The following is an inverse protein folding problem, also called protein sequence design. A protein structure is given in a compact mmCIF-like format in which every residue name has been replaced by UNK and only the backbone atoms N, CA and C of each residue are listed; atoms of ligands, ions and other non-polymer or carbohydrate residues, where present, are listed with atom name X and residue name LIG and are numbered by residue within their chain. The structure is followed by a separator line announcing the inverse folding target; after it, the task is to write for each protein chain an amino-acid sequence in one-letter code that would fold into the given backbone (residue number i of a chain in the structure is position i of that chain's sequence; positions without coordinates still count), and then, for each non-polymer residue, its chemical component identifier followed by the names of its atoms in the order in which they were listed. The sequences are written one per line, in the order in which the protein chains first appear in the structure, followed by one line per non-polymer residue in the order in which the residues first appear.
data_IF_313125884494
#
_entry.id   IF_313125884494
#
_cell.length_a   1.000
_cell.length_b   1.000
_cell.length_c   1.000
_cell.angle_alpha   90.00
_cell.angle_beta   90.00
_cell.angle_gamma   90.00
#
_symmetry.space_group_name_H-M   'P 1'
#
loop_
_entity.id
_entity.type
_entity.pdbx_description
1 polymer ?
#
# COMPACT_ATOMS: atom_id res chain seq x y z
N UNK A 1 10.49 -31.33 -9.54
CA UNK A 1 11.05 -29.95 -9.33
C UNK A 1 12.28 -29.85 -8.58
N UNK A 2 12.95 -29.45 -8.53
CA UNK A 2 14.06 -28.62 -7.78
C UNK A 2 13.59 -27.46 -6.54
N UNK A 3 13.53 -27.46 -5.40
CA UNK A 3 12.79 -26.72 -5.00
C UNK A 3 13.35 -25.38 -4.69
N UNK A 4 12.81 -24.17 -5.05
CA UNK A 4 12.72 -22.83 -5.49
C UNK A 4 14.34 -22.65 -4.07
N UNK A 5 14.46 -23.10 -3.17
CA UNK A 5 14.98 -22.56 -2.32
C UNK A 5 16.90 -23.15 -2.05
N UNK A 6 16.82 -24.15 -2.96
CA UNK A 6 17.82 -24.60 -3.38
C UNK A 6 18.78 -23.54 -4.54
N UNK A 7 18.44 -22.43 -4.71
CA UNK A 7 18.92 -21.51 -5.48
C UNK A 7 19.37 -20.40 -5.29
N UNK A 8 19.04 -20.14 -3.93
CA UNK A 8 18.80 -19.08 -3.04
C UNK A 8 20.33 -19.33 -1.81
N UNK A 9 21.47 -19.36 -2.40
CA UNK A 9 22.50 -19.92 -1.48
C UNK A 9 22.82 -18.53 -0.43
N UNK A 10 23.16 -18.87 0.69
CA UNK A 10 23.78 -18.25 1.69
C UNK A 10 24.89 -16.60 1.31
N UNK A 11 25.66 -17.30 0.00
CA UNK A 11 26.71 -16.02 -0.09
C UNK A 11 25.76 -15.24 -1.62
N UNK A 12 24.19 -15.33 -1.91
CA UNK A 12 23.75 -14.13 -3.15
C UNK A 12 23.01 -13.39 -2.25
N UNK A 13 22.61 -13.18 -1.00
CA UNK A 13 22.27 -12.46 -0.22
C UNK A 13 22.52 -12.06 1.16
N UNK A 14 23.66 -11.05 0.61
CA UNK A 14 24.50 -10.11 1.54
C UNK A 14 23.17 -9.28 1.83
N UNK A 15 22.52 -9.68 3.38
CA UNK A 15 21.64 -8.89 3.85
C UNK A 15 22.35 -7.80 5.44
N UNK A 16 23.63 -7.06 4.65
CA UNK A 16 24.05 -6.25 5.38
C UNK A 16 22.70 -5.04 5.32
N UNK A 17 21.86 -5.51 6.55
CA UNK A 17 21.04 -4.05 6.53
C UNK A 17 22.12 -2.89 6.50
N UNK A 18 22.36 -2.16 5.40
CA UNK A 18 22.36 -0.88 5.77
C UNK A 18 22.00 -0.52 6.91
N UNK A 19 23.04 1.15 7.41
CA UNK A 19 22.07 1.88 8.97
C UNK A 19 20.59 2.17 7.98
N UNK A 20 19.63 1.96 9.11
CA UNK A 20 18.25 1.96 8.44
C UNK A 20 18.41 3.53 8.31
N UNK A 21 17.89 4.03 6.60
CA UNK A 21 17.92 5.43 6.31
C UNK A 21 17.10 6.01 7.61
N UNK A 22 18.26 6.65 7.99
CA UNK A 22 17.33 7.14 9.18
C UNK A 22 16.16 8.27 9.60
N UNK A 23 16.04 8.81 8.28
CA UNK A 23 14.75 8.86 8.31
C UNK A 23 13.91 8.66 7.83
N UNK A 24 12.65 7.86 9.23
CA UNK A 24 11.53 7.92 9.06
C UNK A 24 11.17 9.27 8.06
N UNK A 25 10.54 9.09 6.81
CA UNK A 25 9.84 10.41 6.39
C UNK A 25 9.43 11.09 7.11
N UNK A 26 9.58 12.30 7.70
CA UNK A 26 8.91 13.11 8.62
C UNK A 26 7.65 13.59 8.06
N UNK A 27 6.88 13.01 8.68
CA UNK A 27 5.57 13.44 7.20
C UNK A 27 5.58 14.94 6.82
N UNK A 28 5.97 14.72 5.47
CA UNK A 28 5.79 16.45 5.11
C UNK A 28 4.94 17.17 5.32
N UNK A 29 5.44 18.29 6.46
CA UNK A 29 4.54 19.16 7.15
C UNK A 29 3.96 19.96 5.98
N UNK A 30 2.84 19.43 5.77
CA UNK A 30 1.78 19.48 4.62
C UNK A 30 1.07 21.12 5.88
N UNK A 31 1.65 22.30 5.32
CA UNK A 31 1.04 23.47 5.65
C UNK A 31 -0.61 23.64 5.91
N UNK A 32 -1.75 22.73 4.92
CA UNK A 32 -2.71 22.81 4.95
C UNK A 32 -3.59 21.51 5.52
N UNK A 33 -2.40 20.79 6.23
CA UNK A 33 -3.06 19.65 8.17
C UNK A 33 -2.69 19.38 8.70
N UNK A 34 -3.17 18.64 9.61
CA UNK A 34 -2.43 18.31 10.38
C UNK A 34 -3.15 16.97 11.64
N UNK A 35 -2.49 16.07 11.86
CA UNK A 35 -2.80 14.98 12.48
C UNK A 35 -3.10 15.26 13.75
N UNK A 36 -4.82 14.81 14.48
CA UNK A 36 -4.97 14.93 16.12
C UNK A 36 -5.43 13.24 16.62
N UNK A 37 -5.76 13.19 17.45
CA UNK A 37 -6.09 11.59 18.18
C UNK A 37 -6.61 12.32 19.33
N UNK A 38 -8.53 12.05 19.27
CA UNK A 38 -8.78 11.03 20.32
C UNK A 38 -9.53 10.08 20.59
N UNK A 39 -10.44 9.95 22.13
CA UNK A 39 -10.44 8.41 22.48
C UNK A 39 -11.82 7.97 21.36
N UNK A 40 -12.20 8.99 20.53
CA UNK A 40 -13.32 8.10 20.01
C UNK A 40 -13.37 8.01 18.17
N UNK A 41 -12.70 8.27 17.70
CA UNK A 41 -12.01 7.68 16.24
C UNK A 41 -10.60 7.80 16.23
N UNK A 42 -10.03 7.62 17.05
CA UNK A 42 -8.31 7.59 17.47
C UNK A 42 -7.43 8.67 16.56
N UNK A 43 -6.78 8.09 15.95
CA UNK A 43 -5.90 9.55 14.82
C UNK A 43 -7.07 9.73 13.73
N UNK A 44 -6.67 11.20 13.61
CA UNK A 44 -7.79 11.67 12.52
C UNK A 44 -6.99 13.01 11.86
N UNK A 45 -7.26 13.22 10.64
CA UNK A 45 -6.66 14.35 9.71
C UNK A 45 -7.73 15.77 10.07
N UNK A 46 -7.31 16.82 10.52
CA UNK A 46 -7.99 18.00 10.27
C UNK A 46 -7.49 19.24 9.45
N UNK A 47 -7.82 20.19 8.92
CA UNK A 47 -7.46 21.46 8.03
C UNK A 47 -6.73 22.29 9.12
N UNK A 48 -5.45 22.80 8.65
CA UNK A 48 -4.88 23.72 9.28
C UNK A 48 -5.48 25.04 9.22
N UNK A 49 -6.30 25.82 7.96
CA UNK A 49 -6.62 26.64 7.39
C UNK A 49 -8.09 26.35 6.58
N UNK A 50 -8.76 27.61 5.69
CA UNK A 50 -9.58 27.13 5.73
C UNK A 50 -9.45 26.88 3.84
N UNK A 51 -9.74 25.88 3.41
CA UNK A 51 -8.95 25.25 2.19
C UNK A 51 -10.19 25.30 1.13
N UNK A 52 -10.45 25.33 -0.19
CA UNK A 52 -11.45 25.15 -1.45
C UNK A 52 -11.75 24.07 -1.98
N UNK A 53 -12.58 23.59 -2.51
CA UNK A 53 -12.35 22.53 -3.16
C UNK A 53 -11.54 22.74 -4.71
N UNK A 54 -11.00 21.16 -4.79
CA UNK A 54 -10.13 21.26 -5.51
C UNK A 54 -8.24 21.62 -5.25
N UNK A 55 -8.17 22.11 -3.73
CA UNK A 55 -7.28 22.29 -3.44
C UNK A 55 -6.56 21.21 -2.93
N UNK A 56 -5.30 20.87 -3.30
CA UNK A 56 -4.29 19.78 -2.68
C UNK A 56 -4.07 19.84 -1.16
N UNK A 57 -4.26 18.87 -0.43
CA UNK A 57 -3.95 18.51 0.87
C UNK A 57 -2.55 17.66 1.15
N UNK A 58 -2.51 17.16 0.18
CA UNK A 58 -1.25 16.32 0.67
C UNK A 58 -0.51 15.48 -1.05
N UNK A 59 0.45 15.56 -1.46
CA UNK A 59 0.95 14.86 -1.96
C UNK A 59 2.34 13.70 -2.06
N UNK A 60 2.25 13.05 -2.11
CA UNK A 60 3.15 11.58 -0.84
C UNK A 60 3.47 10.35 -1.77
N UNK A 61 4.57 10.36 -2.02
CA UNK A 61 5.72 8.74 -2.69
C UNK A 61 5.32 7.95 -1.92
N UNK A 62 4.81 6.48 -2.20
CA UNK A 62 4.56 5.09 -1.24
C UNK A 62 5.60 4.91 -0.71
N UNK A 63 5.80 4.49 0.02
CA UNK A 63 6.71 3.82 1.34
C UNK A 63 7.35 2.23 0.17
N UNK A 64 6.56 1.41 -0.22
CA UNK A 64 6.46 0.49 -1.04
C UNK A 64 5.39 0.09 -1.57
N UNK A 65 5.72 -0.61 -2.58
CA UNK A 65 4.78 -0.93 -3.46
C UNK A 65 4.92 -2.34 -4.73
N UNK A 66 4.07 -2.89 -4.69
CA UNK A 66 4.02 -4.12 -5.44
C UNK A 66 3.01 -4.68 -6.21
N UNK A 67 3.74 -4.72 -7.56
CA UNK A 67 2.98 -4.50 -8.67
C UNK A 67 2.44 -5.42 -9.08
N UNK A 68 1.47 -5.92 -9.49
CA UNK A 68 0.58 -7.59 -9.82
C UNK A 68 1.66 -8.00 -11.05
N UNK A 69 1.83 -9.91 -10.66
CA UNK A 69 2.48 -10.24 -11.55
C UNK A 69 2.18 -9.75 -13.33
N UNK A 70 0.67 -9.97 -13.10
CA UNK A 70 0.37 -9.89 -14.91
C UNK A 70 0.41 -8.58 -15.59
N UNK A 71 1.11 -7.66 -14.64
CA UNK A 71 1.62 -6.33 -15.38
C UNK A 71 2.96 -5.77 -15.51
N UNK A 72 4.05 -6.91 -14.69
CA UNK A 72 5.14 -7.04 -14.61
C UNK A 72 6.21 -6.25 -16.02
N UNK A 73 5.27 -6.86 -17.38
CA UNK A 73 5.64 -6.63 -18.55
C UNK A 73 5.40 -5.72 -19.44
N UNK A 74 3.98 -4.49 -18.93
CA UNK A 74 3.76 -3.75 -19.53
C UNK A 74 3.39 -2.42 -18.54
N UNK A 75 3.94 -2.54 -17.15
CA UNK A 75 4.28 -1.41 -15.96
C UNK A 75 5.80 -1.53 -15.49
N UNK A 76 5.60 0.02 -15.05
CA UNK A 76 7.38 -0.42 -14.18
C UNK A 76 6.78 -0.64 -13.34
N UNK A 77 7.73 -1.29 -13.01
CA UNK A 77 7.59 -2.07 -11.01
C UNK A 77 7.62 -0.99 -10.29
N UNK A 78 8.53 0.47 -10.32
CA UNK A 78 9.16 1.26 -9.84
C UNK A 78 7.83 2.12 -9.64
N UNK A 79 7.53 2.61 -10.26
CA UNK A 79 6.62 3.71 -10.64
C UNK A 79 5.48 3.47 -11.67
N UNK A 80 5.09 2.39 -11.63
CA UNK A 80 3.83 1.98 -12.34
C UNK A 80 3.33 3.02 -13.99
N UNK A 81 3.95 3.39 -14.34
CA UNK A 81 4.03 3.86 -15.59
C UNK A 81 3.84 2.84 -17.04
N UNK A 82 2.91 3.19 -17.89
CA UNK A 82 2.74 2.18 -18.90
C UNK A 82 4.45 2.28 -19.50
N UNK A 83 4.26 1.26 -20.61
CA UNK A 83 5.38 1.25 -21.91
C UNK A 83 6.71 0.93 -20.92
N UNK A 84 7.06 0.05 -20.17
CA UNK A 84 8.31 -0.06 -19.73
C UNK A 84 9.61 -0.07 -20.62
N UNK A 85 10.64 0.55 -20.95
CA UNK A 85 11.84 -0.10 -22.03
C UNK A 85 12.98 -0.28 -21.47
N UNK A 86 13.20 -0.20 -20.20
CA UNK A 86 14.10 -0.57 -19.56
C UNK A 86 14.32 -2.24 -18.84
N UNK A 87 15.20 -3.13 -18.97
CA UNK A 87 14.75 -4.92 -18.89
C UNK A 87 15.29 -4.58 -17.02
N UNK A 88 15.07 -5.40 -16.41
CA UNK A 88 16.18 -5.59 -14.61
C UNK A 88 17.72 -6.12 -15.65
N UNK A 89 18.51 -5.44 -14.67
CA UNK A 89 19.49 -5.89 -15.20
C UNK A 89 20.48 -6.97 -15.22
N UNK A 90 19.84 -7.91 -14.45
CA UNK A 90 20.20 -9.36 -15.01
C UNK A 90 19.02 -10.15 -15.80
N UNK A 91 18.72 -9.73 -16.67
CA UNK A 91 18.26 -9.51 -18.11
C UNK A 91 17.25 -10.78 -17.86
N UNK A 92 17.21 -11.79 -18.81
CA UNK A 92 16.60 -13.22 -18.47
C UNK A 92 16.84 -14.17 -17.48
N UNK A 93 17.72 -13.46 -16.86
CA UNK A 93 17.93 -14.53 -15.40
C UNK A 93 17.36 -14.29 -14.19
N UNK A 94 16.71 -12.53 -14.21
CA UNK A 94 15.57 -11.98 -13.57
C UNK A 94 14.13 -12.76 -13.65
N UNK A 95 14.34 -13.72 -12.73
CA UNK A 95 13.02 -14.41 -11.66
C UNK A 95 11.45 -13.91 -12.07
N UNK A 96 11.66 -12.78 -11.17
CA UNK A 96 10.72 -11.91 -11.01
C UNK A 96 9.67 -11.23 -12.39
N UNK A 97 10.82 -11.28 -13.37
CA UNK A 97 10.15 -10.59 -14.90
C UNK A 97 9.86 -9.16 -15.22
N UNK A 98 10.28 -8.30 -14.16
CA UNK A 98 10.23 -6.84 -14.08
C UNK A 98 10.76 -6.07 -14.76
N UNK A 99 9.72 -4.55 -15.53
CA UNK A 99 10.83 -3.93 -16.47
C UNK A 99 10.45 -2.43 -15.80
N UNK A 100 11.08 -1.82 -16.41
CA UNK A 100 10.96 -0.42 -16.08
C UNK A 100 11.46 1.10 -16.77
N UNK A 101 10.41 2.49 -16.52
CA UNK A 101 10.26 3.19 -17.48
C UNK A 101 11.71 3.53 -18.10
N UNK A 102 12.60 3.79 -16.78
CA UNK A 102 13.99 4.50 -16.95
C UNK A 102 14.80 3.56 -16.29
N UNK A 103 16.42 3.65 -16.75
CA UNK A 103 17.46 3.40 -15.80
C UNK A 103 17.73 4.06 -14.51
N UNK A 104 16.66 4.92 -14.26
CA UNK A 104 17.00 5.59 -12.74
C UNK A 104 15.88 4.77 -11.77
N UNK A 105 14.47 4.37 -12.69
CA UNK A 105 13.44 3.34 -12.39
C UNK A 105 14.42 2.21 -11.90
N UNK A 106 14.98 1.63 -12.97
CA UNK A 106 15.68 0.43 -12.18
C UNK A 106 16.67 0.33 -11.08
N UNK A 107 17.41 1.74 -11.04
CA UNK A 107 18.51 1.70 -10.12
C UNK A 107 17.67 1.75 -8.47
N UNK A 108 16.65 2.26 -8.82
CA UNK A 108 15.83 2.76 -7.36
C UNK A 108 14.98 1.40 -6.82
N UNK A 109 14.91 1.31 -7.45
CA UNK A 109 13.68 -0.39 -7.59
C UNK A 109 14.74 -1.71 -7.12
N UNK A 110 15.84 -1.86 -7.76
CA UNK A 110 16.88 -2.65 -7.66
C UNK A 110 17.48 -2.15 -5.66
N UNK A 111 17.57 -1.20 -5.31
CA UNK A 111 18.12 -0.73 -4.34
C UNK A 111 17.42 -1.25 -3.02
N UNK A 112 16.28 -0.55 -3.52
CA UNK A 112 14.75 -1.00 -2.22
C UNK A 112 14.28 -2.11 -1.67
N UNK A 113 14.31 -2.71 -3.12
CA UNK A 113 13.58 -4.44 -2.83
C UNK A 113 14.11 -5.42 -3.83
N UNK A 114 14.55 -5.10 -5.15
CA UNK A 114 14.91 -6.26 -6.24
C UNK A 114 15.74 -6.98 -6.45
N UNK A 115 17.51 -6.24 -5.68
CA UNK A 115 18.23 -7.41 -5.03
C UNK A 115 18.19 -8.54 -4.89
N UNK A 116 17.27 -8.52 -4.19
CA UNK A 116 16.59 -9.69 -2.82
C UNK A 116 15.61 -10.56 -3.83
N UNK A 117 14.67 -10.05 -4.65
CA UNK A 117 13.57 -10.81 -4.96
C UNK A 117 13.91 -11.16 -6.36
N UNK A 118 15.25 -10.85 -6.69
CA UNK A 118 15.55 -10.83 -8.40
C UNK A 118 15.18 -12.07 -8.73
N UNK A 119 15.48 -13.43 -8.10
CA UNK A 119 15.61 -14.48 -8.42
C UNK A 119 14.79 -15.65 -8.18
N UNK A 120 13.50 -14.68 -7.42
CA UNK A 120 12.06 -15.13 -6.88
C UNK A 120 11.43 -15.12 -8.12
N UNK A 121 10.72 -16.95 -8.91
CA UNK A 121 10.48 -16.91 -9.94
C UNK A 121 8.98 -16.75 -9.62
N UNK A 122 7.95 -16.32 -10.48
CA UNK A 122 6.74 -16.20 -10.13
C UNK A 122 6.29 -17.44 -9.53
N UNK A 123 5.97 -16.98 -8.70
CA UNK A 123 5.14 -18.35 -7.95
C UNK A 123 3.25 -18.01 -8.44
N UNK A 124 3.10 -19.47 -8.10
CA UNK A 124 2.10 -20.21 -8.59
C UNK A 124 0.85 -19.20 -7.88
N UNK A 125 1.24 -19.15 -6.58
CA UNK A 125 0.33 -18.36 -5.87
C UNK A 125 0.40 -17.10 -5.38
N UNK A 126 1.20 -16.20 -6.34
CA UNK A 126 1.30 -14.80 -6.00
C UNK A 126 0.80 -14.18 -5.49
N UNK A 127 -0.56 -13.92 -5.68
CA UNK A 127 -1.63 -13.08 -5.20
C UNK A 127 -1.79 -13.55 -3.86
N UNK A 128 -1.52 -14.69 -2.94
CA UNK A 128 -1.63 -15.22 -1.64
C UNK A 128 -0.09 -14.17 -0.80
N UNK A 129 0.87 -14.21 -1.72
CA UNK A 129 2.06 -13.67 -1.28
C UNK A 129 2.21 -12.36 -1.11
N UNK A 130 1.41 -11.57 -1.90
CA UNK A 130 1.63 -10.33 -2.22
C UNK A 130 2.08 -9.00 -1.04
N UNK A 131 1.01 -9.59 -0.17
CA UNK A 131 1.17 -8.97 1.23
C UNK A 131 2.34 -9.26 1.83
N UNK A 132 3.01 -10.21 2.32
CA UNK A 132 4.05 -10.69 2.42
C UNK A 132 5.30 -10.43 2.09
N UNK A 133 5.28 -10.25 0.90
CA UNK A 133 6.76 -10.03 0.10
C UNK A 133 6.64 -8.73 0.03
N UNK A 134 5.64 -7.78 0.35
CA UNK A 134 5.38 -6.32 0.24
C UNK A 134 5.88 -6.22 1.71
N UNK A 135 5.62 -6.76 2.80
CA UNK A 135 6.05 -7.01 4.53
C UNK A 135 7.50 -6.93 4.54
N UNK A 136 8.13 -8.07 3.39
CA UNK A 136 9.68 -8.31 4.01
C UNK A 136 10.14 -6.89 3.01
N UNK A 137 9.11 -6.32 1.83
CA UNK A 137 10.22 -5.02 0.83
C UNK A 137 10.51 -3.84 2.34
N UNK A 138 9.20 -3.72 3.22
CA UNK A 138 8.85 -2.72 4.31
C UNK A 138 10.33 -3.12 5.28
N UNK A 139 10.23 -4.42 6.06
CA UNK A 139 11.10 -4.88 6.70
C UNK A 139 12.64 -4.77 6.50
N UNK A 140 12.65 -5.04 5.51
CA UNK A 140 14.38 -4.95 4.98
C UNK A 140 14.60 -3.79 4.66
N UNK A 141 13.88 -2.67 4.83
CA UNK A 141 14.35 -1.28 4.51
C UNK A 141 14.18 -0.16 6.00
N UNK A 142 13.28 -0.56 6.82
CA UNK A 142 12.44 -0.01 7.75
C UNK A 142 12.52 -0.53 9.19
N UNK A 143 12.56 -2.28 9.40
CA UNK A 143 12.42 -3.14 10.42
C UNK A 143 10.93 -2.74 10.76
N UNK A 144 10.03 -1.62 11.24
CA UNK A 144 8.63 -1.67 11.20
C UNK A 144 8.00 -0.23 10.73
N UNK A 145 6.49 -0.16 10.77
CA UNK A 145 6.14 0.82 10.51
C UNK A 145 5.49 1.43 11.45
N UNK A 146 5.55 3.10 11.69
CA UNK A 146 4.11 3.62 12.75
C UNK A 146 2.93 3.40 11.93
N UNK A 147 2.11 2.47 11.42
CA UNK A 147 1.00 2.48 10.87
C UNK A 147 0.25 1.11 11.76
N UNK A 148 -1.58 1.66 11.74
CA UNK A 148 -2.40 0.52 12.47
C UNK A 148 -2.30 -0.26 12.07
N UNK A 149 -2.58 -1.46 12.71
CA UNK A 149 -2.43 -3.23 12.29
C UNK A 149 -3.53 -3.23 13.14
N UNK A 150 -4.55 -4.42 11.43
CA UNK A 150 -5.67 -5.35 12.46
C UNK A 150 -4.90 -6.58 13.25
N UNK A 151 -4.10 -6.82 13.70
CA UNK A 151 -3.93 -7.69 14.39
C UNK A 151 -4.70 -8.09 15.77
N UNK A 152 -5.26 -6.65 16.53
CA UNK A 152 -5.88 -6.88 17.63
C UNK A 152 -7.65 -7.62 17.25
N UNK A 153 -7.97 -7.21 15.78
CA UNK A 153 -9.37 -7.71 15.74
C UNK A 153 -9.02 -9.09 14.37
N UNK A 154 -8.22 -9.74 14.13
CA UNK A 154 -8.03 -10.32 13.19
C UNK A 154 -7.97 -11.97 13.90
N UNK A 155 -9.19 -12.80 13.15
CA UNK A 155 -9.47 -13.82 13.95
C UNK A 155 -7.91 -14.66 13.84
N UNK A 156 -7.93 -15.95 14.56
CA UNK A 156 -6.81 -16.52 14.48
C UNK A 156 -6.45 -17.50 13.63
N UNK A 157 -7.34 -17.96 12.62
CA UNK A 157 -7.06 -18.89 11.05
C UNK A 157 -6.39 -17.85 10.30
N UNK A 158 -6.66 -16.08 10.33
CA UNK A 158 -5.82 -15.22 9.59
C UNK A 158 -4.65 -15.21 9.95
N UNK A 159 -4.80 -15.23 11.31
CA UNK A 159 -3.19 -14.85 11.93
C UNK A 159 -2.36 -15.50 11.72
N UNK A 160 -2.92 -17.25 11.94
CA UNK A 160 -1.80 -18.33 11.29
C UNK A 160 -1.64 -18.03 10.09
N UNK A 161 -2.15 -17.92 9.21
CA UNK A 161 -2.08 -17.40 7.35
C UNK A 161 -1.21 -16.23 7.33
N UNK A 162 -0.69 -15.23 8.17
CA UNK A 162 -0.11 -14.47 8.66
C UNK A 162 1.65 -15.10 9.23
N UNK A 163 1.49 -15.48 10.17
CA UNK A 163 2.46 -16.47 10.34
C UNK A 163 3.62 -17.49 9.40
N UNK A 164 2.71 -18.24 8.87
CA UNK A 164 3.01 -19.24 7.77
C UNK A 164 3.69 -18.55 6.58
N UNK A 165 3.15 -17.73 6.10
CA UNK A 165 3.92 -16.49 5.30
C UNK A 165 5.38 -15.94 5.41
N UNK A 166 5.37 -15.55 6.97
CA UNK A 166 6.45 -15.07 7.17
C UNK A 166 7.26 -15.66 7.57
N UNK A 167 7.24 -16.93 7.69
CA UNK A 167 8.33 -17.93 8.58
C UNK A 167 8.59 -18.45 6.88
N UNK A 168 7.96 -18.78 5.91
CA UNK A 168 7.95 -18.98 4.71
C UNK A 168 9.35 -18.24 4.35
N UNK A 169 8.90 -16.96 3.90
CA UNK A 169 9.90 -15.48 4.14
C UNK A 169 11.48 -15.78 4.66
N UNK A 170 11.37 -16.14 6.03
CA UNK A 170 12.01 -16.11 7.21
C UNK A 170 13.46 -17.41 6.81
N UNK A 171 12.60 -18.19 6.45
CA UNK A 171 13.37 -19.29 5.86
C UNK A 171 13.92 -19.47 4.52
N UNK A 172 13.21 -18.88 3.62
CA UNK A 172 13.56 -17.85 1.91
C UNK A 172 14.79 -17.38 1.83
N UNK A 173 15.08 -16.23 2.77
CA UNK A 173 15.47 -15.10 2.46
C UNK A 173 16.60 -15.48 3.76
N UNK A 174 16.44 -16.65 4.64
CA UNK A 174 17.74 -16.76 5.92
C UNK A 174 17.65 -15.61 6.63
N UNK A 175 16.61 -14.66 7.43
CA UNK A 175 15.89 -14.00 8.11
C UNK A 175 16.29 -15.13 9.55
N UNK A 176 16.90 -13.61 10.04
CA UNK A 176 16.69 -13.75 11.78
C UNK A 176 15.07 -14.28 12.07
N UNK A 177 15.29 -15.20 13.12
CA UNK A 177 13.66 -15.72 13.60
C UNK A 177 13.16 -14.16 14.34
N UNK A 178 13.61 -13.29 15.42
CA UNK A 178 13.02 -11.99 15.80
C UNK A 178 12.72 -10.95 14.52
N UNK A 179 12.54 -11.42 13.15
CA UNK A 179 11.81 -11.06 12.20
C UNK A 179 10.09 -11.54 12.26
N UNK A 180 9.99 -12.38 12.55
CA UNK A 180 8.57 -13.09 13.19
C UNK A 180 7.52 -11.82 13.25
N UNK A 181 7.66 -11.71 14.04
CA UNK A 181 6.83 -10.57 15.17
C UNK A 181 6.32 -9.33 13.94
N UNK A 182 7.43 -8.99 13.49
CA UNK A 182 8.10 -7.70 12.60
C UNK A 182 6.64 -7.95 11.31
N UNK A 183 6.98 -9.28 11.13
CA UNK A 183 6.58 -9.42 9.35
C UNK A 183 5.62 -9.61 9.34
N UNK A 184 4.67 -10.24 10.65
CA UNK A 184 3.25 -10.22 10.73
C UNK A 184 2.61 -9.10 11.27
N UNK A 185 2.84 -7.99 12.12
CA UNK A 185 2.59 -7.02 12.37
C UNK A 185 2.56 -5.71 10.97
N UNK A 186 3.85 -6.18 9.62
CA UNK A 186 3.57 -5.53 8.59
C UNK A 186 2.16 -5.89 7.85
N UNK A 187 2.23 -7.05 7.83
CA UNK A 187 0.90 -8.10 7.18
C UNK A 187 0.03 -7.09 7.58
N UNK A 188 -0.52 -7.24 8.81
CA UNK A 188 -1.77 -6.34 9.29
C UNK A 188 -1.64 -5.20 8.99
N UNK A 189 -0.26 -4.51 9.00
CA UNK A 189 -0.81 -2.93 8.47
C UNK A 189 -0.74 -2.66 7.05
N UNK A 190 -0.65 -3.83 6.16
CA UNK A 190 -0.76 -3.55 5.11
C UNK A 190 -2.22 -3.95 4.62
N UNK A 191 -2.57 -4.54 5.21
CA UNK A 191 -4.33 -5.49 5.35
C UNK A 191 -5.06 -3.65 5.24
N UNK A 192 -5.16 -2.91 6.36
CA UNK A 192 -5.54 -2.04 6.68
C UNK A 192 -5.16 0.00 5.99
N UNK A 193 -3.99 -0.06 5.55
CA UNK A 193 -3.59 1.34 4.82
C UNK A 193 -3.20 0.85 3.46
N UNK A 194 -2.76 -0.41 3.20
CA UNK A 194 -2.63 -0.47 1.62
C UNK A 194 -3.69 0.44 0.31
N UNK A 195 -3.18 0.85 -0.63
CA UNK A 195 -4.05 1.63 -1.54
C UNK A 195 -3.96 1.03 -2.35
N UNK A 196 -5.11 0.55 -3.89
CA UNK A 196 -4.86 0.06 -4.78
C UNK A 196 -4.62 1.17 -5.96
N UNK A 197 -3.47 0.67 -6.58
CA UNK A 197 -2.99 1.82 -7.62
C UNK A 197 -3.89 1.29 -8.36
N UNK A 198 -5.08 2.29 -9.44
CA UNK A 198 -5.83 1.44 -10.14
C UNK A 198 -5.24 2.33 -11.43
N UNK A 199 -5.36 1.51 -12.81
CA UNK A 199 -5.69 2.71 -14.41
C UNK A 199 -6.98 2.38 -14.20
N UNK A 200 -6.85 3.45 -15.50
CA UNK A 200 -8.69 3.53 -16.56
C UNK A 200 -7.91 2.42 -17.74
N UNK A 201 -8.99 1.50 -18.13
CA UNK A 201 -8.50 1.12 -19.30
C UNK A 201 -9.91 1.40 -19.79
N UNK A 202 -9.72 2.20 -21.03
CA UNK A 202 -10.79 2.29 -21.88
C UNK A 202 -10.84 1.99 -23.61
N UNK A 203 -11.55 1.51 -23.80
CA UNK A 203 -12.13 1.84 -25.12
C UNK A 203 -13.07 2.34 -25.96
N UNK A 204 -13.41 1.84 -27.09
CA UNK A 204 -14.21 2.62 -27.98
C UNK A 204 -16.14 2.18 -26.86
N UNK A 205 -16.04 1.36 -26.24
CA UNK A 205 -17.29 1.60 -25.66
C UNK A 205 -17.76 0.88 -24.54
N UNK A 206 -16.43 0.74 -23.63
CA UNK A 206 -16.40 0.70 -22.17
C UNK A 206 -15.15 1.29 -21.51
N UNK A 207 -15.55 1.95 -20.24
CA UNK A 207 -14.10 2.30 -19.25
C UNK A 207 -14.34 1.79 -18.14
N UNK A 208 -13.46 0.56 -18.00
CA UNK A 208 -13.15 0.11 -16.91
C UNK A 208 -11.93 0.94 -15.94
N UNK A 209 -12.23 0.61 -14.57
CA UNK A 209 -11.10 0.78 -13.52
C UNK A 209 -10.73 -0.12 -12.93
N UNK A 210 -9.01 -0.63 -13.31
CA UNK A 210 -8.65 -1.90 -13.28
C UNK A 210 -7.29 -1.56 -12.31
N UNK A 211 -7.19 -1.87 -10.68
CA UNK A 211 -6.22 -1.96 -9.74
C UNK A 211 -5.01 -3.30 -10.37
N UNK A 212 -3.66 -2.38 -10.42
CA UNK A 212 -2.78 -3.39 -11.09
C UNK A 212 -1.73 -3.69 -10.03
N UNK A 213 -1.44 -3.15 -8.81
CA UNK A 213 -1.01 -2.80 -7.66
C UNK A 213 -1.24 -2.70 -6.44
N UNK A 214 -0.30 -2.56 -5.49
CA UNK A 214 -0.80 -2.11 -4.28
C UNK A 214 0.26 -1.37 -3.67
N UNK A 215 -0.01 0.20 -3.14
CA UNK A 215 0.97 0.96 -2.48
C UNK A 215 0.82 1.55 -0.96
N UNK A 216 1.91 1.16 0.07
CA UNK A 216 1.71 1.33 1.01
C UNK A 216 1.87 3.27 1.18
N UNK A 217 1.06 4.08 1.81
CA UNK A 217 1.48 5.42 1.85
C UNK A 217 1.40 5.56 3.30
N UNK A 218 2.35 6.46 4.14
CA UNK A 218 2.13 6.74 5.48
C UNK A 218 1.33 7.73 5.55
N UNK A 219 1.80 9.05 5.15
CA UNK A 219 0.58 10.44 5.49
C UNK A 219 -1.16 10.13 5.18
N UNK A 220 -1.42 9.52 4.08
CA UNK A 220 -2.13 9.01 3.80
C UNK A 220 -3.37 8.01 4.37
N UNK A 221 -2.20 7.13 4.99
CA UNK A 221 -2.93 6.49 5.92
C UNK A 221 -4.03 6.84 6.76
N UNK A 222 -3.43 7.96 7.34
CA UNK A 222 -3.99 8.95 8.70
C UNK A 222 -5.30 9.26 8.42
N UNK A 223 -5.67 9.31 6.62
CA UNK A 223 -7.14 10.44 7.07
C UNK A 223 -8.51 9.03 7.25
N UNK A 224 -9.21 9.40 8.10
CA UNK A 224 -10.20 8.64 7.97
C UNK A 224 -11.63 8.08 7.28
N UNK A 225 -12.12 7.32 7.26
CA UNK A 225 -13.85 7.21 6.53
C UNK A 225 -14.48 7.82 6.42
N UNK A 226 -15.83 8.54 5.62
CA UNK A 226 -16.60 9.03 5.59
C UNK A 226 -17.57 8.39 4.28
N UNK A 227 -18.45 7.68 4.66
CA UNK A 227 -19.20 7.63 3.33
C UNK A 227 -19.89 8.36 2.32
N UNK A 228 -19.58 9.68 3.08
CA UNK A 228 -19.52 11.58 1.83
C UNK A 228 -18.28 11.86 2.05
N UNK A 229 -17.57 11.61 1.64
CA UNK A 229 -15.89 12.06 1.93
C UNK A 229 -15.88 13.77 1.26
N UNK A 230 -15.22 14.33 1.52
CA UNK A 230 -14.91 15.70 1.87
C UNK A 230 -13.51 15.69 0.79
N UNK A 231 -13.23 14.96 0.06
CA UNK A 231 -11.44 14.42 -0.14
C UNK A 231 -11.47 13.67 -0.58
N UNK A 232 -10.89 13.01 -2.15
CA UNK A 232 -10.61 12.01 -2.69
C UNK A 232 -9.37 11.84 -2.89
N UNK A 233 -8.83 10.29 -3.08
CA UNK A 233 -7.36 9.81 -3.29
C UNK A 233 -7.06 9.84 -5.27
N UNK A 234 -5.99 10.20 -5.25
CA UNK A 234 -5.90 10.56 -6.77
C UNK A 234 -4.08 10.01 -6.85
N UNK A 235 -4.16 9.08 -7.95
CA UNK A 235 -3.02 8.72 -8.41
C UNK A 235 -2.23 9.69 -9.83
N UNK A 236 -0.90 10.18 -9.39
CA UNK A 236 -0.78 10.57 -10.91
C UNK A 236 -0.87 9.95 -12.41
N UNK A 237 -1.22 10.26 -13.17
CA UNK A 237 -1.62 9.30 -14.50
C UNK A 237 -0.08 8.97 -15.55
N UNK A 238 0.78 10.28 -15.23
CA UNK A 238 1.60 9.85 -15.30
C UNK A 238 2.88 9.09 -14.50
N UNK A 239 2.20 9.08 -13.42
CA UNK A 239 3.33 8.51 -12.34
C UNK A 239 2.29 7.43 -11.19
N UNK A 240 1.69 6.76 -11.85
CA UNK A 240 0.81 5.75 -10.79
C UNK A 240 0.96 5.56 -9.29
N UNK A 241 1.89 5.69 -8.95
CA UNK A 241 3.16 5.45 -7.59
C UNK A 241 2.55 6.63 -6.66
N UNK A 242 2.30 7.85 -7.61
CA UNK A 242 2.27 9.28 -6.87
C UNK A 242 1.10 9.73 -6.51
N UNK A 243 0.76 9.88 -5.06
CA UNK A 243 -0.72 9.98 -4.74
C UNK A 243 -0.85 11.54 -4.20
N UNK A 244 -2.07 11.61 -4.35
CA UNK A 244 -2.68 13.12 -4.07
C UNK A 244 -3.88 12.76 -3.39
N UNK A 245 -3.94 13.90 -2.13
CA UNK A 245 -5.13 14.27 -1.27
C UNK A 245 -5.88 15.24 -2.17
N UNK A 246 -7.01 15.40 -2.91
CA UNK A 246 -7.66 16.77 -2.70
C UNK A 246 -9.23 16.89 -2.36
N UNK A 247 -9.29 18.05 -1.90
CA UNK A 247 -10.84 18.40 -1.60
C UNK A 247 -11.62 18.21 -2.59
N UNK A 248 -12.96 17.69 -1.95
CA UNK A 248 -14.09 17.68 -3.39
C UNK A 248 -15.01 19.35 -2.66
N UNK A 249 -14.93 19.15 -1.46
CA UNK A 249 -15.79 19.89 -0.78
C UNK A 249 -14.99 21.33 0.10
N UNK A 250 -15.84 22.45 0.26
CA UNK A 250 -14.79 23.82 1.33
C UNK A 250 -14.65 23.06 3.50
N UNK A 251 -13.53 22.97 2.92
CA UNK A 251 -13.13 23.13 4.69
C UNK A 251 -12.67 23.87 5.40
N UNK A 252 -13.08 23.90 6.42
CA UNK A 252 -12.59 24.96 7.49
C UNK A 252 -11.41 24.69 8.54
N UNK A 253 -10.96 25.61 8.45
CA UNK A 253 -9.93 25.30 9.75
C UNK A 253 -9.96 24.36 10.86
N UNK A 254 -9.45 23.69 11.38
CA UNK A 254 -9.80 22.69 12.42
C UNK A 254 -11.25 21.71 11.65
N UNK A 255 -11.39 21.80 10.86
CA UNK A 255 -12.46 20.44 10.25
C UNK A 255 -11.56 19.77 9.92
N UNK A 256 -12.81 18.04 10.25
CA UNK A 256 -11.75 16.87 9.81
C UNK A 256 -12.11 16.65 7.79
N UNK A 257 -10.82 16.32 7.57
CA UNK A 257 -11.02 15.70 5.73
C UNK A 257 -10.67 14.57 6.40
N UNK A 258 -11.96 13.90 5.54
CA UNK A 258 -12.41 12.41 5.44
C UNK A 258 -11.71 11.62 3.80
N UNK A 259 -11.61 10.44 3.79
CA UNK A 259 -11.62 9.98 2.41
C UNK A 259 -12.46 8.79 2.17
N UNK A 260 -12.50 8.00 1.31
CA UNK A 260 -13.66 6.63 0.98
C UNK A 260 -12.62 5.92 0.82
N UNK A 261 -12.87 4.52 2.07
CA UNK A 261 -12.18 3.42 1.79
C UNK A 261 -12.54 2.60 0.98
N UNK A 262 -13.58 2.94 -0.07
CA UNK A 262 -14.54 2.06 -1.18
C UNK A 262 -15.80 2.53 -1.27
N UNK A 263 -16.44 2.07 -0.36
CA UNK A 263 -17.88 2.46 -0.51
C UNK A 263 -18.25 3.75 -0.48
N UNK A 264 -19.57 3.84 -0.69
CA UNK A 264 -19.84 5.22 -0.80
C UNK A 264 -21.38 5.14 -0.97
N UNK A 265 -21.89 6.04 0.15
CA UNK A 265 -23.68 6.77 0.07
C UNK A 265 -24.22 6.43 -0.99
N UNK A 266 -24.05 7.57 -1.72
CA UNK A 266 -24.50 7.53 -3.60
C UNK A 266 -23.75 6.07 -4.11
N UNK A 267 -23.67 5.19 -3.66
CA UNK A 267 -23.25 3.77 -4.33
C UNK A 267 -24.20 2.55 -3.94
N UNK A 268 -24.21 2.95 -2.63
CA UNK A 268 -24.05 1.36 -1.80
C UNK A 268 -25.01 1.36 -0.92
N UNK A 269 -25.87 0.88 -0.81
CA UNK A 269 -26.65 0.60 0.54
C UNK A 269 -25.89 0.37 1.82
N UNK A 270 -26.58 1.46 3.46
CA UNK A 270 -26.03 0.68 4.56
C UNK A 270 -25.25 -0.37 4.70
N UNK A 271 -26.30 -1.29 4.78
CA UNK A 271 -25.73 -2.97 4.76
C UNK A 271 -24.56 -2.97 3.90
N UNK A 272 -24.18 -3.09 2.60
CA UNK A 272 -22.91 -3.02 1.96
C UNK A 272 -22.01 -2.59 2.59
N UNK A 273 -22.24 -1.08 2.86
CA UNK A 273 -21.27 -0.55 3.27
C UNK A 273 -20.47 -0.62 4.60
N UNK A 274 -21.58 -0.85 5.65
CA UNK A 274 -20.96 -1.64 7.06
C UNK A 274 -20.55 -2.97 6.70
N UNK A 275 -20.85 -3.73 5.82
CA UNK A 275 -20.29 -5.33 5.34
C UNK A 275 -19.08 -5.12 5.52
N UNK A 276 -18.79 -4.41 4.21
CA UNK A 276 -17.45 -3.82 3.69
C UNK A 276 -16.56 -3.44 4.63
N UNK A 277 -16.64 -2.45 5.50
CA UNK A 277 -15.90 -1.85 6.14
C UNK A 277 -15.51 -2.99 7.40
N UNK A 278 -16.34 -3.81 8.25
CA UNK A 278 -16.10 -4.91 8.65
C UNK A 278 -15.40 -5.80 8.36
N UNK A 279 -15.58 -6.28 6.76
CA UNK A 279 -14.66 -7.12 6.43
C UNK A 279 -13.12 -6.68 6.20
N UNK A 280 -12.73 -4.90 5.68
CA UNK A 280 -11.76 -4.78 5.74
C UNK A 280 -11.13 -3.54 6.34
N UNK A 281 -11.59 -3.55 7.39
CA UNK A 281 -11.14 -2.22 8.06
C UNK A 281 -11.81 -2.43 9.58
N UNK A 282 -12.62 -3.31 9.80
CA UNK A 282 -12.77 -4.31 11.60
C UNK A 282 -13.23 -2.77 12.17
N UNK A 283 -14.31 -1.86 11.74
CA UNK A 283 -14.87 -1.12 12.30
C UNK A 283 -16.20 -1.10 11.73
N UNK A 284 -17.13 -0.13 12.86
CA UNK A 284 -18.68 0.11 11.82
C UNK A 284 -18.90 2.07 11.62
N UNK A 285 -18.79 1.98 10.74
CA UNK A 285 -19.08 3.55 10.29
C UNK A 285 -20.55 4.26 11.20
N UNK A 286 -19.83 5.35 11.46
CA UNK A 286 -21.06 6.43 12.39
C UNK A 286 -20.77 7.37 11.44
N UNK A 287 -20.76 7.47 10.46
CA UNK A 287 -20.58 8.93 9.66
C UNK A 287 -22.37 9.23 9.58
N UNK A 288 -22.55 10.52 9.09
CA UNK A 288 -24.10 11.39 8.93
C UNK A 288 -25.04 10.30 8.04
N UNK A 289 -24.39 9.73 7.26
CA UNK A 289 -25.00 8.73 6.15
C UNK A 289 -25.49 7.51 6.62
N UNK A 290 -24.63 6.79 7.32
CA UNK A 290 -24.78 5.86 8.24
C UNK A 290 -25.56 5.99 9.56
N UNK A 291 -25.60 6.70 9.79
CA UNK A 291 -26.75 7.19 10.62
C UNK A 291 -28.46 7.75 10.75
N UNK A 292 -28.16 8.47 9.46
CA UNK A 292 -29.59 8.90 8.81
C UNK A 292 -30.32 8.01 8.45
N UNK A 293 -29.84 6.65 7.76
CA UNK A 293 -29.82 5.88 6.55
C UNK A 293 -31.66 4.74 7.33
N UNK A 294 -31.24 4.86 8.82
CA UNK A 294 -32.17 3.92 9.87
C UNK A 294 -31.94 2.55 9.19
N UNK A 295 -31.99 1.89 9.86
CA UNK A 295 -31.87 0.01 10.11
C UNK A 295 -32.65 -0.41 8.81
#
# INVERSE_FOLDING_TARGET
MNPIWRRLGPAHISLNVWPPLTTTPTPATCSNMRVKEDPHQGRHVVATRSLQPGATVITEEPYASSLDPDYRRSYCAQCFRQKPIVNCRQGRRCGFKVRFCSSKCEQIYWSVSHRWLCHLSAMENYSHMRDALLALQIYLRYASLPLISNLPRTPPHELEMYRERALFLINAFFLDERALDALITIQGQIRCNAFGNAIIIADDTHIEKKVIGVSLYHVASMFNHDCRPNAVALFDPAQPALMRIRLTDPVKAGEPIHVSYGPLAAKNSRAERQEQLRQGYFFDCTCHSCQSEGE
#
